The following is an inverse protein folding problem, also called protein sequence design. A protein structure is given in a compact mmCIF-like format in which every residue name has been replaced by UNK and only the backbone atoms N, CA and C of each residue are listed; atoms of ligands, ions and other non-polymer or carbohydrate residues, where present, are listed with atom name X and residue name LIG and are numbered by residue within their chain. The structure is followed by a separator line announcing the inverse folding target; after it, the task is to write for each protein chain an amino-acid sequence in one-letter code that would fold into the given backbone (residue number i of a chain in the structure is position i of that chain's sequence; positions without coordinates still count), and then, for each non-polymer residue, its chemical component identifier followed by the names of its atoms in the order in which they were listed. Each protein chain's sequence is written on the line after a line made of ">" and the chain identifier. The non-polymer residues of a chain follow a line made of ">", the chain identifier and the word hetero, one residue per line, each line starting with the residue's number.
data_IF_353392213131
#
_entry.id   IF_353392213131
#
_cell.length_a   1.000
_cell.length_b   1.000
_cell.length_c   1.000
_cell.angle_alpha   90.00
_cell.angle_beta   90.00
_cell.angle_gamma   90.00
#
_symmetry.space_group_name_H-M   'P 1'
#
loop_
_entity.id
_entity.type
_entity.pdbx_description
1 polymer ?
#
# COMPACT_ATOMS: atom_id res chain seq x y z
N UNK A 1 -30.30 -29.41 41.68
CA UNK A 1 -32.07 -28.54 40.91
C UNK A 1 -31.31 -27.07 41.25
N UNK A 2 -32.30 -26.53 40.31
CA UNK A 2 -32.24 -25.03 40.23
C UNK A 2 -32.39 -24.06 41.38
N UNK A 3 -32.25 -22.21 41.74
CA UNK A 3 -31.72 -21.73 40.63
C UNK A 3 -31.49 -20.48 42.08
N UNK A 4 -31.03 -19.21 41.56
CA UNK A 4 -30.89 -17.80 41.95
C UNK A 4 -29.34 -17.47 42.22
N UNK A 5 -28.65 -16.38 42.56
CA UNK A 5 -28.79 -15.08 41.89
C UNK A 5 -27.64 -14.51 42.35
N UNK A 6 -26.91 -13.20 41.51
CA UNK A 6 -27.97 -11.88 40.64
C UNK A 6 -27.07 -11.46 39.69
N UNK A 7 -27.20 -10.16 39.63
CA UNK A 7 -26.77 -9.22 38.34
C UNK A 7 -24.93 -9.12 38.84
N UNK A 8 -23.93 -8.39 37.62
CA UNK A 8 -23.69 -7.34 37.70
C UNK A 8 -23.73 -6.96 35.83
N UNK A 9 -24.45 -5.88 35.66
CA UNK A 9 -24.79 -5.38 34.17
C UNK A 9 -23.69 -4.36 34.19
N UNK A 10 -22.52 -5.05 33.09
CA UNK A 10 -21.92 -3.71 32.38
C UNK A 10 -22.20 -3.82 30.85
N UNK A 11 -23.01 -2.60 30.38
CA UNK A 11 -23.12 -2.90 28.91
C UNK A 11 -21.89 -2.22 28.44
N UNK A 12 -20.64 -3.19 28.11
CA UNK A 12 -19.60 -1.97 27.29
C UNK A 12 -20.02 -1.97 25.92
N UNK A 13 -20.84 -0.32 25.90
CA UNK A 13 -21.35 -0.04 24.94
C UNK A 13 -20.12 0.92 24.58
N UNK A 14 -19.45 0.73 23.49
CA UNK A 14 -18.25 0.37 23.12
C UNK A 14 -17.88 -0.05 21.34
N UNK A 15 -19.03 0.09 20.35
CA UNK A 15 -18.75 -0.16 18.94
C UNK A 15 -17.64 0.51 18.68
N UNK A 16 -16.25 0.27 18.89
CA UNK A 16 -15.04 0.51 17.67
C UNK A 16 -14.30 -0.41 17.20
N UNK A 17 -15.00 -0.54 15.83
CA UNK A 17 -14.65 -0.91 14.46
C UNK A 17 -12.50 -1.08 14.60
N UNK A 18 -12.26 -2.14 13.99
CA UNK A 18 -10.83 -2.44 13.59
C UNK A 18 -9.50 -1.76 14.17
N UNK A 19 -9.46 -2.14 15.28
CA UNK A 19 -8.25 -1.51 15.74
C UNK A 19 -7.13 -2.35 14.86
N UNK A 20 -7.26 -2.57 13.56
CA UNK A 20 -6.07 -3.08 12.77
C UNK A 20 -5.26 -1.74 12.59
N UNK A 21 -4.13 -1.04 14.03
CA UNK A 21 -2.50 0.05 13.73
C UNK A 21 -2.41 -0.26 12.19
N UNK A 22 -2.27 0.72 12.20
CA UNK A 22 -1.48 0.97 10.65
C UNK A 22 -0.31 -0.50 10.51
N UNK A 23 -0.66 -1.36 9.22
CA UNK A 23 0.28 -2.90 9.28
C UNK A 23 1.39 -2.16 9.09
N UNK A 24 2.34 -2.88 8.86
CA UNK A 24 4.01 -2.84 8.37
C UNK A 24 4.37 -2.24 7.64
N UNK A 25 2.98 -1.90 6.28
CA UNK A 25 3.60 -0.88 5.40
C UNK A 25 2.58 0.25 4.82
N UNK A 26 1.57 0.53 6.11
CA UNK A 26 0.40 1.18 5.94
C UNK A 26 1.23 2.87 6.64
N UNK A 27 2.63 2.64 6.47
CA UNK A 27 3.08 4.10 6.73
C UNK A 27 4.27 4.23 5.77
N UNK A 28 4.39 3.22 4.90
CA UNK A 28 5.49 3.74 3.89
C UNK A 28 4.96 4.57 2.86
N UNK A 29 6.04 5.57 2.04
CA UNK A 29 5.76 5.91 1.46
C UNK A 29 5.65 5.47 0.12
N UNK A 30 5.31 5.74 -1.28
CA UNK A 30 5.81 5.14 -2.58
C UNK A 30 7.19 5.11 -3.21
N UNK A 31 7.46 5.95 -2.86
CA UNK A 31 9.32 5.93 -3.10
C UNK A 31 9.39 4.29 -1.85
N UNK A 32 9.23 4.31 -1.16
CA UNK A 32 9.66 3.09 0.02
C UNK A 32 8.85 1.68 -0.67
N UNK A 33 7.70 1.82 -0.85
CA UNK A 33 7.09 0.41 -1.46
C UNK A 33 7.87 0.43 -2.73
N UNK A 34 8.07 0.87 -3.56
CA UNK A 34 9.04 0.70 -4.97
C UNK A 34 9.96 -0.07 -4.39
N UNK A 35 10.42 0.46 -3.22
CA UNK A 35 11.88 -0.12 -2.84
C UNK A 35 11.64 -2.07 -2.38
N UNK A 36 10.58 -1.56 -1.75
CA UNK A 36 10.05 -3.31 -1.10
C UNK A 36 9.95 -4.35 -2.65
N UNK A 37 9.51 -3.36 -3.58
CA UNK A 37 8.92 -4.36 -5.02
C UNK A 37 10.20 -4.87 -5.84
N UNK A 38 11.10 -3.93 -5.65
CA UNK A 38 12.43 -3.67 -6.50
C UNK A 38 13.25 -4.58 -6.41
N UNK A 39 13.13 -5.75 -7.81
CA UNK A 39 13.95 -6.52 -8.04
C UNK A 39 15.11 -6.27 -8.96
N UNK A 40 16.14 -6.20 -7.97
CA UNK A 40 17.48 -5.90 -8.89
C UNK A 40 18.37 -7.23 -9.62
N UNK A 41 17.66 -7.90 -10.17
CA UNK A 41 18.57 -8.75 -10.60
C UNK A 41 18.35 -9.00 -11.82
N UNK A 42 16.83 -8.18 -12.70
CA UNK A 42 17.36 -8.23 -14.01
C UNK A 42 17.13 -6.77 -14.22
N UNK A 43 17.92 -6.25 -15.32
CA UNK A 43 18.17 -4.65 -15.93
C UNK A 43 17.73 -5.07 -17.34
N UNK A 44 16.73 -3.69 -17.67
CA UNK A 44 17.12 -3.52 -18.99
C UNK A 44 17.37 -2.22 -19.11
N UNK A 45 18.09 -1.63 -20.58
CA UNK A 45 18.70 -0.49 -20.77
C UNK A 45 17.67 0.62 -20.71
N UNK A 46 17.74 1.49 -19.55
CA UNK A 46 16.48 2.73 -19.13
C UNK A 46 15.26 2.53 -18.71
N UNK A 47 15.17 1.06 -18.23
CA UNK A 47 14.13 0.14 -17.64
C UNK A 47 14.41 -0.02 -15.90
N UNK A 48 13.78 -0.43 -14.87
CA UNK A 48 13.62 -0.71 -13.91
C UNK A 48 12.71 -2.23 -13.78
N UNK A 49 12.88 -3.30 -13.19
CA UNK A 49 12.06 -4.12 -13.00
C UNK A 49 11.32 -3.93 -11.49
N UNK A 50 10.20 -4.45 -11.67
CA UNK A 50 9.62 -4.28 -9.94
C UNK A 50 8.48 -5.64 -10.17
N UNK A 51 8.81 -6.31 -9.22
CA UNK A 51 7.81 -7.60 -8.46
C UNK A 51 6.75 -7.07 -8.01
N UNK A 52 5.40 -7.73 -8.64
CA UNK A 52 4.43 -7.56 -8.11
C UNK A 52 3.93 -8.77 -6.65
N UNK A 53 3.12 -8.10 -5.78
CA UNK A 53 2.53 -9.27 -4.57
C UNK A 53 2.22 -10.61 -5.54
N UNK A 54 1.81 -10.65 -7.14
CA UNK A 54 2.04 -11.87 -7.56
C UNK A 54 2.76 -12.17 -8.58
N UNK A 55 4.35 -11.84 -7.69
CA UNK A 55 5.25 -11.92 -8.31
C UNK A 55 5.73 -11.73 -10.09
N UNK A 56 4.82 -10.91 -10.85
CA UNK A 56 4.17 -10.52 -12.13
C UNK A 56 5.95 -9.51 -12.48
N UNK A 57 6.47 -9.22 -13.13
CA UNK A 57 7.32 -8.37 -13.37
C UNK A 57 7.06 -7.50 -14.25
N UNK A 58 7.01 -6.12 -13.62
CA UNK A 58 6.44 -5.15 -14.25
C UNK A 58 7.84 -4.37 -14.28
N UNK A 59 7.75 -3.73 -15.96
CA UNK A 59 9.08 -2.60 -16.31
C UNK A 59 8.94 -1.65 -16.56
N UNK A 60 9.72 -0.51 -15.75
CA UNK A 60 8.58 0.96 -15.82
C UNK A 60 10.62 1.63 -16.09
N UNK A 61 10.13 2.57 -17.36
CA UNK A 61 11.68 3.80 -17.62
C UNK A 61 11.99 4.14 -16.78
N UNK A 62 13.36 4.42 -16.62
CA UNK A 62 13.88 5.23 -15.29
C UNK A 62 13.57 6.42 -15.40
N UNK A 63 13.30 7.83 -16.43
CA UNK A 63 12.75 8.72 -16.54
C UNK A 63 11.63 8.82 -16.26
N UNK A 64 10.24 7.66 -16.72
CA UNK A 64 9.22 7.96 -16.29
C UNK A 64 9.50 7.87 -14.10
N UNK A 65 9.25 6.59 -14.23
CA UNK A 65 10.20 6.25 -12.84
C UNK A 65 10.88 7.51 -11.70
N UNK A 66 11.66 8.00 -12.38
CA UNK A 66 12.21 9.44 -11.90
C UNK A 66 11.32 10.60 -11.54
N UNK A 67 10.44 10.72 -12.35
CA UNK A 67 9.75 12.05 -13.04
C UNK A 67 8.54 11.60 -11.46
N UNK A 68 8.11 10.41 -11.76
CA UNK A 68 6.86 10.00 -10.84
C UNK A 68 7.58 9.82 -9.37
N UNK A 69 8.58 9.32 -8.92
CA UNK A 69 9.37 9.47 -7.44
C UNK A 69 9.38 10.52 -6.85
N UNK A 70 9.72 11.69 -7.93
CA UNK A 70 10.18 13.31 -7.47
C UNK A 70 8.96 14.05 -7.24
N UNK A 71 7.32 13.68 -7.75
CA UNK A 71 6.19 13.92 -7.69
C UNK A 71 6.05 13.70 -6.82
N UNK A 72 5.08 12.29 -6.91
CA UNK A 72 4.88 11.57 -5.85
C UNK A 72 5.12 10.28 -4.75
N UNK A 73 6.62 10.08 -4.91
CA UNK A 73 7.45 9.01 -4.76
C UNK A 73 7.13 9.75 -2.74
N UNK A 74 7.14 10.82 -2.13
CA UNK A 74 7.00 11.37 -0.84
C UNK A 74 5.48 11.26 -0.19
N UNK A 75 4.67 10.64 -1.01
CA UNK A 75 3.07 10.89 -0.81
C UNK A 75 2.96 9.19 -0.15
N UNK A 76 1.77 9.21 0.81
CA UNK A 76 1.68 7.73 0.60
C UNK A 76 0.24 7.25 -0.03
N UNK A 77 0.33 5.75 -0.38
CA UNK A 77 -0.71 5.24 -1.07
C UNK A 77 -2.16 5.89 -1.03
N UNK A 78 -2.12 5.98 0.25
CA UNK A 78 -3.52 6.60 0.43
C UNK A 78 -4.35 7.69 0.03
N UNK A 79 -2.89 8.53 0.43
CA UNK A 79 -3.22 10.09 -0.19
C UNK A 79 -3.36 10.38 -1.40
N UNK A 80 -2.34 9.21 -2.39
CA UNK A 80 -2.30 9.84 -3.79
C UNK A 80 -3.49 8.89 -4.03
N UNK A 81 -4.08 7.58 -3.73
CA UNK A 81 -5.69 7.39 -4.30
C UNK A 81 -6.65 8.50 -3.63
N UNK A 82 -6.67 9.31 -2.75
CA UNK A 82 -7.34 10.24 -2.42
C UNK A 82 -7.61 11.58 -2.96
N UNK A 83 -6.24 11.56 -3.92
CA UNK A 83 -5.97 12.93 -4.79
C UNK A 83 -6.38 12.65 -6.08
N UNK A 84 -6.00 11.57 -6.77
CA UNK A 84 -5.66 11.12 -8.15
C UNK A 84 -7.24 10.07 -8.73
N UNK A 85 -7.77 9.45 -7.11
CA UNK A 85 -9.15 8.57 -7.66
C UNK A 85 -8.54 7.12 -8.62
N UNK A 86 -7.48 6.85 -8.41
CA UNK A 86 -6.77 5.27 -8.69
C UNK A 86 -5.65 5.19 -8.02
N UNK A 87 -5.30 3.74 -8.05
CA UNK A 87 -4.27 3.48 -7.41
C UNK A 87 -2.83 4.11 -8.30
N UNK A 88 -1.52 4.14 -7.57
CA UNK A 88 -0.54 4.67 -7.62
C UNK A 88 0.46 3.71 -8.53
N UNK A 89 0.27 2.12 -8.13
CA UNK A 89 0.82 1.42 -9.10
C UNK A 89 -0.09 1.87 -10.78
N UNK A 90 -0.96 1.36 -10.47
CA UNK A 90 -1.92 1.35 -11.77
C UNK A 90 -1.50 2.89 -12.65
N UNK A 91 -1.13 4.25 -12.23
CA UNK A 91 -0.86 4.95 -12.87
C UNK A 91 0.63 4.80 -13.41
N UNK A 92 1.42 4.01 -12.47
CA UNK A 92 2.49 4.04 -12.81
C UNK A 92 3.19 2.65 -14.00
N UNK A 93 1.89 1.56 -13.44
CA UNK A 93 2.36 0.75 -14.69
C UNK A 93 1.28 0.83 -15.79
N UNK A 94 0.31 0.86 -16.00
CA UNK A 94 -0.72 0.95 -17.02
C UNK A 94 -0.44 2.08 -18.04
N UNK A 95 1.01 2.83 -18.09
CA UNK A 95 0.96 4.09 -19.38
C UNK A 95 2.47 3.13 -19.77
N UNK A 96 2.21 1.78 -19.68
CA UNK A 96 3.39 1.35 -20.87
C UNK A 96 2.72 0.86 -21.93
N UNK A 97 1.53 1.21 -22.34
CA UNK A 97 0.92 0.74 -23.28
C UNK A 97 1.47 1.09 -24.92
#
# INVERSE_FOLDING_TARGET
>A
MQPHDSLQQHPATGENRQGAGPGPHEDLTIAEHLETMYSGDEHRPREKCFLDESHEQLWVDEDQLARFLKEYGALHPSDYRSQHGTDWQDDLFQNLH
#
